data_IF_243520530635
#
_entry.id   IF_243520530635
#
_cell.length_a   1.000
_cell.length_b   1.000
_cell.length_c   1.000
_cell.angle_alpha   90.00
_cell.angle_beta   90.00
_cell.angle_gamma   90.00
#
_symmetry.space_group_name_H-M   'P 1'
#
loop_
_entity.id
_entity.type
_entity.pdbx_description
1 polymer ?
#
# COMPACT_ATOMS: atom_id res chain seq x y z
N UNK A 1 -26.67 35.27 -17.91
CA UNK A 1 -25.13 34.70 -17.78
C UNK A 1 -24.50 34.60 -16.52
N UNK A 2 -24.44 33.27 -16.06
CA UNK A 2 -24.26 32.74 -14.67
C UNK A 2 -22.54 32.10 -14.87
N UNK A 3 -21.74 33.16 -14.77
CA UNK A 3 -20.25 32.67 -14.64
C UNK A 3 -20.17 31.72 -13.45
N UNK A 4 -19.54 30.53 -13.91
CA UNK A 4 -19.25 29.46 -13.21
C UNK A 4 -18.12 29.86 -12.30
N UNK A 5 -18.04 30.14 -10.90
CA UNK A 5 -16.66 30.22 -10.32
C UNK A 5 -16.24 28.34 -10.24
N UNK A 6 -14.88 28.56 -10.58
CA UNK A 6 -14.73 27.19 -10.05
C UNK A 6 -14.07 27.39 -8.59
N UNK A 7 -15.09 26.48 -7.97
CA UNK A 7 -14.49 26.19 -6.41
C UNK A 7 -13.44 25.08 -6.66
N UNK A 8 -12.18 25.51 -6.03
CA UNK A 8 -11.08 25.36 -6.18
C UNK A 8 -11.34 25.09 -4.25
N UNK A 9 -11.99 24.01 -3.95
CA UNK A 9 -11.64 23.71 -2.30
C UNK A 9 -9.89 23.81 -1.79
N UNK A 10 -9.60 24.59 -0.65
CA UNK A 10 -8.54 24.48 -0.49
C UNK A 10 -8.16 23.52 0.53
N UNK A 11 -7.23 22.31 -0.33
CA UNK A 11 -6.80 21.04 -0.09
C UNK A 11 -6.06 21.68 1.15
N UNK A 12 -5.20 22.52 0.85
CA UNK A 12 -4.07 23.79 1.55
C UNK A 12 -4.77 23.78 2.94
N UNK A 13 -5.89 23.71 3.57
CA UNK A 13 -6.34 23.84 4.72
C UNK A 13 -5.85 22.60 5.59
N UNK A 14 -6.17 21.72 4.82
CA UNK A 14 -6.01 20.21 5.50
C UNK A 14 -4.42 19.46 5.92
N UNK A 15 -3.94 19.82 4.84
CA UNK A 15 -2.17 19.81 5.75
C UNK A 15 -1.63 20.43 6.55
N UNK A 16 -1.70 21.26 7.63
CA UNK A 16 -1.67 21.97 8.30
C UNK A 16 -2.35 21.45 9.80
N UNK A 17 -3.14 20.31 9.62
CA UNK A 17 -3.45 19.45 10.84
C UNK A 17 -2.89 18.34 11.05
N UNK A 18 -1.68 18.24 12.07
CA UNK A 18 -1.06 16.56 12.52
C UNK A 18 -2.68 16.07 13.17
N UNK A 19 -2.89 15.08 12.34
CA UNK A 19 -3.97 14.34 12.67
C UNK A 19 -3.58 12.60 13.41
N UNK A 20 -2.91 12.40 13.47
CA UNK A 20 -2.25 11.34 14.55
C UNK A 20 -0.40 11.22 14.82
N UNK A 21 0.50 11.06 15.71
CA UNK A 21 1.32 10.85 15.50
C UNK A 21 1.38 9.53 16.85
N UNK A 22 1.75 8.08 16.54
CA UNK A 22 2.03 8.05 17.87
C UNK A 22 3.57 8.57 18.92
N UNK A 23 2.81 8.97 19.81
CA UNK A 23 3.85 9.26 20.71
C UNK A 23 5.06 8.71 20.55
N UNK A 24 5.23 7.14 20.50
CA UNK A 24 6.60 6.77 20.57
C UNK A 24 7.57 6.54 19.46
N UNK A 25 6.91 7.64 18.05
CA UNK A 25 7.91 7.16 17.04
C UNK A 25 8.81 8.29 17.42
N UNK A 26 9.99 7.72 17.25
CA UNK A 26 11.28 8.06 17.36
C UNK A 26 12.20 8.22 16.11
N UNK A 27 12.23 9.09 15.08
CA UNK A 27 12.91 9.07 13.69
C UNK A 27 14.55 9.81 13.77
N UNK A 28 14.85 9.59 14.98
CA UNK A 28 16.67 10.59 15.02
C UNK A 28 17.62 9.15 15.15
N UNK A 29 16.94 8.34 14.88
CA UNK A 29 18.05 7.20 14.43
C UNK A 29 18.06 7.01 13.14
N UNK A 30 16.96 7.64 12.18
CA UNK A 30 17.36 7.69 10.83
C UNK A 30 18.30 8.42 10.11
N UNK A 31 18.76 9.48 10.99
CA UNK A 31 19.45 10.99 10.70
C UNK A 31 21.03 10.06 10.88
N UNK A 32 21.21 8.78 11.66
CA UNK A 32 23.02 8.68 11.97
C UNK A 32 23.04 6.96 11.41
N UNK A 33 24.11 7.08 11.31
CA UNK A 33 25.13 5.63 11.38
C UNK A 33 24.85 5.47 9.91
N UNK A 34 24.70 4.14 9.68
CA UNK A 34 24.12 3.31 8.44
C UNK A 34 22.83 3.65 8.08
N UNK A 35 21.57 4.02 8.85
CA UNK A 35 20.33 4.28 8.65
C UNK A 35 20.55 5.38 7.22
N UNK A 36 21.15 6.70 8.27
CA UNK A 36 21.43 7.99 7.13
C UNK A 36 22.08 7.57 5.94
N UNK A 37 22.81 6.27 5.66
CA UNK A 37 23.31 6.53 4.35
C UNK A 37 22.24 5.36 3.22
N UNK A 38 21.20 5.04 3.72
CA UNK A 38 20.22 4.26 3.51
C UNK A 38 19.34 5.03 3.24
N UNK A 39 19.13 6.06 3.83
CA UNK A 39 18.14 7.28 3.52
C UNK A 39 18.12 8.43 2.77
N UNK A 40 19.92 8.10 2.76
CA UNK A 40 20.55 9.07 1.34
C UNK A 40 20.69 8.49 0.00
N UNK A 41 20.55 6.68 0.07
CA UNK A 41 20.91 6.26 -1.12
C UNK A 41 19.44 6.32 -1.69
N UNK A 42 18.26 5.93 -0.71
CA UNK A 42 17.22 5.97 -1.33
C UNK A 42 16.43 7.26 -2.04
N UNK A 43 16.61 8.77 -1.44
CA UNK A 43 16.14 9.92 -1.91
C UNK A 43 16.84 9.85 -2.88
N UNK A 44 18.15 9.75 -3.51
CA UNK A 44 18.91 10.12 -4.55
C UNK A 44 18.26 8.85 -5.97
N UNK A 45 18.25 7.33 -4.65
CA UNK A 45 18.22 6.66 -6.04
C UNK A 45 15.73 6.96 -6.56
N UNK A 46 15.43 7.45 -5.70
CA UNK A 46 13.81 8.13 -5.80
C UNK A 46 14.32 9.00 -6.59
N UNK A 47 14.79 9.72 -6.92
CA UNK A 47 14.88 11.31 -7.68
C UNK A 47 14.51 12.01 -6.82
N UNK A 48 14.46 12.07 -5.52
CA UNK A 48 13.57 13.25 -4.63
C UNK A 48 14.52 14.35 -4.36
N UNK A 49 13.87 15.76 -4.18
CA UNK A 49 14.55 17.11 -4.03
C UNK A 49 14.52 16.97 -2.93
N UNK A 50 15.01 16.70 -1.41
CA UNK A 50 14.95 16.67 -0.06
C UNK A 50 16.12 17.48 0.91
N UNK A 51 16.11 18.31 1.67
CA UNK A 51 16.85 19.02 2.34
C UNK A 51 17.09 17.88 3.29
N UNK A 52 17.79 17.28 3.96
CA UNK A 52 18.01 16.41 4.84
C UNK A 52 18.33 16.90 5.97
N UNK A 53 19.65 17.96 5.86
CA UNK A 53 19.74 18.59 7.26
C UNK A 53 18.72 19.65 7.86
N UNK A 54 18.22 20.07 6.98
CA UNK A 54 17.04 20.99 7.17
C UNK A 54 16.02 19.83 7.97
N UNK A 55 15.14 18.80 7.35
CA UNK A 55 14.19 17.98 7.75
C UNK A 55 14.78 17.63 9.20
N UNK A 56 16.27 17.59 9.35
CA UNK A 56 16.20 16.77 10.68
C UNK A 56 16.56 17.96 11.81
N UNK A 57 16.86 19.20 11.42
CA UNK A 57 16.96 20.23 12.56
C UNK A 57 15.78 20.75 13.04
N UNK A 58 14.76 20.33 11.95
CA UNK A 58 13.26 21.11 12.00
C UNK A 58 12.50 19.56 13.17
N UNK A 59 12.76 19.14 13.00
CA UNK A 59 13.00 17.31 13.55
C UNK A 59 13.19 17.53 15.23
N UNK A 60 14.29 17.45 15.60
CA UNK A 60 15.09 17.65 16.36
C UNK A 60 14.40 18.97 17.48
N UNK A 61 13.77 20.53 16.75
CA UNK A 61 13.21 21.41 17.71
C UNK A 61 11.74 20.98 18.26
N UNK A 62 11.28 20.06 16.86
CA UNK A 62 9.79 19.76 17.38
C UNK A 62 9.81 18.37 18.55
N UNK A 63 10.94 17.19 18.30
CA UNK A 63 11.50 16.69 19.52
C UNK A 63 11.86 17.11 20.56
N UNK A 64 12.02 18.12 20.96
CA UNK A 64 12.46 18.99 22.19
C UNK A 64 11.22 20.16 22.67
N UNK A 65 10.31 20.31 21.59
CA UNK A 65 9.00 20.50 21.90
C UNK A 65 8.42 19.42 22.55
N UNK A 66 8.26 18.19 22.05
CA UNK A 66 7.26 17.32 22.37
C UNK A 66 8.03 17.20 23.73
N UNK A 67 9.02 16.57 24.03
CA UNK A 67 9.61 16.26 25.14
C UNK A 67 9.61 17.18 26.59
N UNK A 68 9.19 18.59 26.17
CA UNK A 68 8.79 19.23 26.93
C UNK A 68 7.14 19.37 27.40
N UNK A 69 6.52 19.20 26.39
CA UNK A 69 5.24 18.81 26.53
C UNK A 69 4.83 17.32 27.07
N UNK A 70 5.10 16.19 27.36
CA UNK A 70 5.53 15.42 28.44
C UNK A 70 5.50 15.26 29.38
N UNK A 71 6.21 16.12 29.68
CA UNK A 71 6.96 16.66 30.73
C UNK A 71 6.38 17.83 31.81
N UNK A 72 5.21 18.34 31.20
CA UNK A 72 4.15 19.33 31.60
C UNK A 72 3.21 19.06 32.08
N UNK A 73 3.42 17.58 32.08
CA UNK A 73 2.06 16.85 33.30
C UNK A 73 1.42 17.70 34.51
N UNK A 74 2.38 18.19 35.31
CA UNK A 74 2.40 19.63 36.48
C UNK A 74 2.07 20.44 36.33
N UNK A 75 2.37 21.21 35.19
CA UNK A 75 2.61 22.39 34.94
C UNK A 75 1.51 23.37 35.18
N UNK A 76 1.78 24.31 35.51
CA UNK A 76 0.28 25.39 35.68
C UNK A 76 -0.32 25.70 33.90
N UNK A 77 -1.81 25.80 34.18
CA UNK A 77 -2.60 25.52 32.95
C UNK A 77 -2.21 26.21 32.04
N UNK A 78 -1.71 27.74 31.92
CA UNK A 78 -1.23 28.60 31.00
C UNK A 78 0.39 28.26 30.30
N UNK A 79 1.01 27.88 31.12
CA UNK A 79 2.40 27.14 30.60
C UNK A 79 2.09 25.84 29.94
N UNK A 80 1.20 25.24 30.52
CA UNK A 80 0.43 23.76 28.99
C UNK A 80 0.10 24.34 28.19
N UNK A 81 -0.53 25.41 28.09
CA UNK A 81 -1.18 25.71 26.50
C UNK A 81 -0.19 26.87 25.85
N UNK A 82 0.90 27.10 26.56
CA UNK A 82 2.09 27.87 26.19
C UNK A 82 2.72 26.81 25.18
N UNK A 83 3.02 25.77 26.01
CA UNK A 83 3.86 24.48 25.44
C UNK A 83 3.11 23.73 24.73
N UNK A 84 2.25 23.96 24.71
CA UNK A 84 1.33 23.15 23.39
C UNK A 84 1.36 24.01 22.11
N UNK A 85 1.70 25.22 22.29
CA UNK A 85 1.09 26.20 21.12
C UNK A 85 2.56 25.61 20.44
N UNK A 86 3.74 26.24 20.96
CA UNK A 86 5.23 25.53 20.62
C UNK A 86 5.01 24.40 20.15
N UNK A 87 4.61 23.37 20.34
CA UNK A 87 4.34 22.06 19.69
C UNK A 87 4.27 21.97 18.40
N UNK A 88 2.63 22.71 18.40
CA UNK A 88 1.91 22.85 16.94
C UNK A 88 2.28 23.90 16.45
N UNK A 89 3.40 24.90 16.33
CA UNK A 89 4.37 25.52 15.83
C UNK A 89 5.45 25.08 15.12
N UNK A 90 6.10 23.96 15.85
CA UNK A 90 6.90 23.18 15.10
C UNK A 90 6.27 21.88 14.30
N UNK A 91 5.22 21.50 14.30
CA UNK A 91 4.61 20.67 13.59
C UNK A 91 5.22 20.25 12.41
N UNK A 92 5.71 21.20 11.33
CA UNK A 92 6.17 21.29 9.79
C UNK A 92 7.48 19.96 10.35
N UNK A 93 8.37 20.08 11.67
CA UNK A 93 9.18 19.46 11.45
C UNK A 93 9.15 17.72 11.54
N UNK A 94 7.79 17.46 12.37
CA UNK A 94 7.60 15.98 12.40
C UNK A 94 6.69 15.85 10.99
N UNK A 95 5.73 16.62 10.37
CA UNK A 95 4.96 16.03 9.04
C UNK A 95 6.34 15.95 8.13
N UNK A 96 7.50 16.67 8.00
CA UNK A 96 8.27 16.69 6.87
C UNK A 96 9.17 15.50 7.09
N UNK A 97 9.47 14.62 8.10
CA UNK A 97 9.91 13.39 8.59
C UNK A 97 9.15 12.46 8.55
N UNK A 98 7.86 12.26 8.08
CA UNK A 98 6.69 11.39 8.21
C UNK A 98 6.88 11.21 6.56
N UNK A 99 6.98 12.27 5.60
CA UNK A 99 7.02 12.35 4.33
C UNK A 99 8.47 12.07 4.02
N UNK A 100 9.38 10.84 4.72
CA UNK A 100 10.88 10.49 3.88
C UNK A 100 10.33 9.14 3.42
N UNK A 101 11.21 9.01 2.43
CA UNK A 101 10.50 7.38 1.96
C UNK A 101 11.40 6.44 2.67
N UNK A 102 11.19 5.13 2.85
CA UNK A 102 11.07 3.93 3.49
C UNK A 102 12.45 3.73 2.72
N UNK A 103 12.95 3.00 3.17
CA UNK A 103 14.91 2.01 2.31
C UNK A 103 14.43 1.40 1.34
N UNK A 104 15.40 1.57 0.49
CA UNK A 104 15.05 0.91 -0.56
C UNK A 104 15.68 -0.87 -0.48
N UNK A 105 15.11 -1.62 -0.64
CA UNK A 105 15.84 -3.17 -0.41
C UNK A 105 17.57 -3.46 -0.54
N UNK A 106 18.34 -3.74 -0.06
CA UNK A 106 19.98 -3.98 -0.62
C UNK A 106 20.10 -5.21 -1.76
N UNK A 107 19.24 -5.83 -1.87
CA UNK A 107 19.05 -6.86 -3.13
C UNK A 107 17.15 -6.82 -3.45
N UNK A 108 17.70 -6.21 -4.96
CA UNK A 108 15.84 -6.55 -5.65
C UNK A 108 16.00 -8.12 -6.22
N UNK A 109 15.65 -8.98 -5.39
CA UNK A 109 15.70 -10.22 -6.27
C UNK A 109 15.50 -10.63 -7.65
N UNK A 110 16.39 -10.28 -8.30
CA UNK A 110 16.17 -10.33 -9.81
C UNK A 110 15.14 -11.68 -10.04
N UNK A 111 14.26 -11.35 -10.70
CA UNK A 111 13.51 -12.06 -10.91
C UNK A 111 13.58 -13.45 -12.14
N UNK A 112 15.08 -13.28 -12.23
CA UNK A 112 15.93 -13.92 -13.22
C UNK A 112 16.48 -15.08 -12.54
N UNK A 113 16.44 -15.43 -11.33
CA UNK A 113 16.95 -16.52 -10.32
C UNK A 113 16.06 -17.64 -10.49
N UNK A 114 16.45 -18.50 -11.70
CA UNK A 114 15.68 -19.87 -11.65
C UNK A 114 16.18 -20.95 -10.30
N UNK A 115 15.29 -20.58 -9.47
CA UNK A 115 15.60 -21.75 -8.04
C UNK A 115 14.52 -22.45 -8.26
N UNK A 116 15.65 -23.79 -8.78
CA UNK A 116 14.78 -25.21 -8.41
C UNK A 116 13.75 -25.70 -7.43
N UNK A 117 12.56 -25.85 -7.89
CA UNK A 117 12.26 -27.13 -9.30
C UNK A 117 11.20 -27.82 -8.24
N UNK A 118 11.06 -28.21 -6.85
CA UNK A 118 10.27 -29.15 -6.30
C UNK A 118 8.65 -28.93 -5.67
N UNK A 119 8.43 -27.90 -4.95
CA UNK A 119 7.43 -27.35 -4.42
C UNK A 119 6.37 -26.51 -5.39
N UNK A 120 7.12 -25.92 -6.13
CA UNK A 120 6.61 -24.79 -6.84
C UNK A 120 5.82 -25.64 -7.99
N UNK A 121 6.62 -26.67 -8.63
CA UNK A 121 5.39 -27.35 -9.51
C UNK A 121 4.60 -28.00 -9.37
N UNK A 122 4.51 -28.51 -7.67
CA UNK A 122 3.50 -28.95 -7.09
C UNK A 122 2.45 -28.16 -7.07
N UNK A 123 2.67 -26.75 -6.47
CA UNK A 123 1.64 -25.72 -6.16
C UNK A 123 0.86 -25.48 -7.41
N UNK A 124 1.60 -25.10 -9.04
CA UNK A 124 0.44 -25.21 -10.01
C UNK A 124 0.34 -26.63 -10.69
N UNK A 125 0.69 -27.57 -10.47
CA UNK A 125 0.29 -28.48 -10.79
C UNK A 125 -1.17 -29.44 -10.11
N UNK A 126 -0.74 -28.47 -8.49
CA UNK A 126 -2.07 -28.94 -7.50
C UNK A 126 -3.63 -27.78 -7.96
N UNK A 127 -2.90 -27.06 -9.07
CA UNK A 127 -3.99 -25.81 -9.15
C UNK A 127 -4.45 -25.73 -10.37
N UNK A 128 -3.46 -26.43 -10.97
CA UNK A 128 -3.99 -26.80 -12.98
C UNK A 128 -5.73 -26.87 -12.80
N UNK A 129 -5.87 -27.95 -12.68
CA UNK A 129 -7.72 -28.35 -12.66
C UNK A 129 -8.34 -27.26 -12.38
N UNK A 130 -8.38 -26.41 -11.19
CA UNK A 130 -8.78 -25.08 -10.90
C UNK A 130 -8.75 -24.31 -11.95
N UNK A 131 -7.51 -24.04 -12.48
CA UNK A 131 -7.04 -23.01 -13.61
C UNK A 131 -8.16 -23.15 -14.82
N UNK A 132 -7.52 -24.96 -15.78
CA UNK A 132 -8.16 -24.80 -16.58
C UNK A 132 -9.72 -25.06 -16.29
N UNK A 133 -10.47 -24.99 -15.40
CA UNK A 133 -12.09 -25.26 -15.21
C UNK A 133 -12.41 -23.46 -15.05
N UNK A 134 -11.92 -22.87 -15.01
CA UNK A 134 -12.14 -21.26 -14.36
C UNK A 134 -11.59 -20.93 -16.40
N UNK A 135 -10.51 -20.99 -16.81
CA UNK A 135 -10.28 -20.75 -18.39
C UNK A 135 -11.19 -21.32 -19.21
N UNK A 136 -11.78 -22.69 -18.88
CA UNK A 136 -12.87 -23.34 -20.11
C UNK A 136 -14.22 -22.40 -19.45
N UNK A 137 -14.31 -22.22 -18.28
CA UNK A 137 -16.08 -21.14 -17.89
C UNK A 137 -15.51 -19.45 -18.49
N UNK A 138 -14.55 -19.33 -18.61
CA UNK A 138 -14.27 -17.64 -19.38
C UNK A 138 -14.54 -18.15 -20.95
N UNK A 139 -13.90 -19.32 -21.65
CA UNK A 139 -13.39 -19.28 -23.05
C UNK A 139 -15.36 -19.21 -23.42
N UNK A 140 -15.99 -20.22 -22.54
CA UNK A 140 -17.31 -20.54 -23.21
C UNK A 140 -18.45 -19.37 -22.62
N UNK A 141 -18.07 -18.36 -21.99
CA UNK A 141 -19.25 -17.49 -21.48
C UNK A 141 -18.82 -15.86 -22.21
N UNK A 142 -17.56 -15.70 -22.68
CA UNK A 142 -16.87 -14.66 -22.98
C UNK A 142 -17.51 -13.89 -23.77
N UNK A 143 -17.73 -14.55 -24.62
CA UNK A 143 -19.12 -13.75 -25.72
C UNK A 143 -20.41 -13.01 -24.97
N UNK A 144 -21.38 -13.54 -23.90
CA UNK A 144 -21.95 -13.34 -23.26
C UNK A 144 -22.01 -12.50 -22.07
N UNK A 145 -20.73 -12.44 -21.57
CA UNK A 145 -20.13 -11.59 -20.65
C UNK A 145 -20.13 -9.71 -20.89
N UNK A 146 -20.31 -9.30 -20.06
CA UNK A 146 -20.13 -7.50 -20.69
C UNK A 146 -19.08 -7.29 -19.52
N UNK A 147 -18.20 -6.56 -19.93
CA UNK A 147 -16.63 -6.06 -19.32
C UNK A 147 -16.98 -6.20 -18.05
N UNK A 148 -17.94 -6.08 -17.14
CA UNK A 148 -18.16 -5.68 -15.89
C UNK A 148 -18.24 -6.87 -15.15
N UNK A 149 -19.35 -7.97 -15.90
CA UNK A 149 -19.20 -8.79 -15.21
C UNK A 149 -17.92 -10.41 -15.41
N UNK A 150 -17.56 -10.25 -16.60
CA UNK A 150 -16.14 -10.63 -16.94
C UNK A 150 -15.04 -10.65 -15.98
N UNK A 151 -14.83 -8.98 -15.46
CA UNK A 151 -13.66 -8.44 -14.26
C UNK A 151 -13.94 -9.40 -12.90
N UNK A 152 -15.37 -9.19 -12.91
CA UNK A 152 -15.88 -9.58 -11.06
C UNK A 152 -15.36 -11.41 -11.26
N UNK A 153 -16.16 -11.78 -12.28
CA UNK A 153 -15.63 -13.61 -12.65
C UNK A 153 -14.18 -13.56 -12.32
N UNK A 154 -13.29 -13.30 -13.33
CA UNK A 154 -11.84 -12.97 -13.13
C UNK A 154 -11.04 -13.04 -11.75
N UNK A 155 -11.49 -11.70 -11.08
CA UNK A 155 -11.09 -11.82 -9.57
C UNK A 155 -11.49 -12.78 -8.49
N UNK A 156 -13.00 -13.43 -8.97
CA UNK A 156 -13.46 -14.02 -8.02
C UNK A 156 -12.57 -15.61 -8.06
N UNK A 157 -12.29 -16.10 -9.60
CA UNK A 157 -11.60 -17.03 -9.64
C UNK A 157 -10.31 -16.80 -8.78
N UNK A 158 -9.74 -15.77 -8.98
CA UNK A 158 -8.58 -15.27 -8.69
C UNK A 158 -8.27 -15.32 -6.87
N UNK A 159 -9.76 -14.86 -6.38
CA UNK A 159 -9.72 -15.07 -4.99
C UNK A 159 -9.65 -16.44 -4.49
N UNK A 160 -10.80 -17.31 -5.51
CA UNK A 160 -10.72 -18.93 -4.90
C UNK A 160 -9.10 -19.65 -4.95
N UNK A 161 -8.77 -19.25 -6.34
CA UNK A 161 -6.99 -19.79 -6.36
C UNK A 161 -6.34 -19.29 -5.12
N UNK A 162 -6.35 -18.32 -4.87
CA UNK A 162 -5.19 -17.51 -3.58
C UNK A 162 -5.68 -18.51 -2.46
N UNK A 163 -6.92 -18.43 -2.08
CA UNK A 163 -7.66 -19.35 -1.15
C UNK A 163 -7.23 -20.83 -1.25
N UNK A 164 -7.01 -21.74 -2.02
CA UNK A 164 -6.84 -23.09 -2.42
C UNK A 164 -5.11 -22.95 -2.26
N UNK A 165 -4.18 -22.32 -2.97
CA UNK A 165 -2.89 -22.43 -2.71
C UNK A 165 -2.37 -21.70 -1.63
N UNK A 166 -2.60 -20.85 -1.08
CA UNK A 166 -1.80 -20.34 -0.06
C UNK A 166 -2.16 -21.53 1.94
N UNK A 167 -1.55 -21.29 2.38
CA UNK A 167 -1.41 -21.76 3.72
C UNK A 167 -0.89 -20.80 4.54
N UNK A 168 -0.84 -20.16 6.04
CA UNK A 168 -2.22 -20.67 6.79
C UNK A 168 -3.23 -20.29 5.28
N UNK A 169 -4.73 -20.51 5.55
CA UNK A 169 -5.50 -20.03 4.47
C UNK A 169 -5.67 -18.95 5.14
N UNK A 170 -6.15 -17.75 4.06
CA UNK A 170 -6.46 -16.51 4.26
C UNK A 170 -7.63 -16.29 4.63
N UNK A 171 -7.75 -15.06 5.12
CA UNK A 171 -9.22 -14.58 5.84
C UNK A 171 -9.43 -13.57 5.12
N UNK A 172 -10.66 -13.41 4.36
CA UNK A 172 -11.95 -12.87 4.22
C UNK A 172 -12.13 -12.13 5.08
N UNK A 173 -12.05 -10.23 4.87
CA UNK A 173 -12.24 -9.45 4.95
C UNK A 173 -12.69 -8.32 4.74
N UNK A 174 -13.51 -7.46 5.24
CA UNK A 174 -13.95 -6.58 4.61
C UNK A 174 -13.55 -5.10 5.48
N UNK A 175 -13.30 -4.49 4.83
CA UNK A 175 -12.25 -2.78 5.33
C UNK A 175 -13.37 -2.12 5.51
N UNK A 176 -13.15 -0.61 6.14
CA UNK A 176 -13.54 0.42 5.65
C UNK A 176 -12.93 0.88 4.20
N UNK A 177 -13.91 1.22 3.58
CA UNK A 177 -13.69 2.22 2.18
C UNK A 177 -13.46 3.72 2.21
N UNK A 178 -14.18 4.49 3.23
CA UNK A 178 -14.12 5.48 3.64
C UNK A 178 -13.08 5.71 5.32
N UNK A 179 -11.51 6.19 4.75
CA UNK A 179 -10.67 6.47 5.95
C UNK A 179 -10.42 7.99 6.38
N UNK A 180 -10.10 8.23 7.50
CA UNK A 180 -9.52 9.21 7.92
C UNK A 180 -8.29 10.00 7.21
N UNK A 181 -7.97 11.06 6.97
CA UNK A 181 -6.76 11.68 6.19
C UNK A 181 -5.52 11.15 6.77
N UNK A 182 -5.79 11.19 8.23
CA UNK A 182 -4.14 10.38 9.19
C UNK A 182 -4.23 9.23 8.44
N UNK A 183 -5.25 7.85 8.70
CA UNK A 183 -4.61 6.68 8.24
C UNK A 183 -3.90 6.99 6.75
N UNK A 184 -4.41 7.49 5.75
CA UNK A 184 -3.49 7.40 4.49
C UNK A 184 -2.13 8.50 4.45
N UNK A 185 -2.08 9.23 5.21
CA UNK A 185 -0.57 10.38 5.20
C UNK A 185 0.30 9.30 6.45
N UNK A 186 -0.61 7.94 7.06
CA UNK A 186 0.48 7.14 8.18
C UNK A 186 0.80 6.20 6.89
N UNK A 187 -0.16 6.15 5.69
CA UNK A 187 0.77 5.30 4.69
C UNK A 187 2.02 6.14 3.82
N UNK A 188 2.02 7.03 3.76
CA UNK A 188 2.64 7.77 3.16
C UNK A 188 2.35 8.41 1.61
N UNK A 189 1.09 8.17 1.96
CA UNK A 189 0.23 8.24 0.18
C UNK A 189 0.14 10.03 0.47
N UNK A 190 -0.56 10.35 -0.57
CA UNK A 190 -0.36 11.61 -0.65
C UNK A 190 -2.10 11.99 -0.52
N UNK A 191 -2.83 12.62 -0.12
CA UNK A 191 -3.91 12.67 0.24
C UNK A 191 -4.95 12.87 -0.87
N UNK A 192 -4.63 13.45 -2.09
CA UNK A 192 -5.20 14.07 -3.46
C UNK A 192 -5.51 12.88 -4.52
N UNK A 193 -4.45 11.50 -4.03
CA UNK A 193 -4.63 10.42 -4.73
C UNK A 193 -6.14 9.88 -4.30
N UNK A 194 -6.52 10.47 -3.63
CA UNK A 194 -7.61 9.59 -3.56
C UNK A 194 -8.91 11.00 -3.17
N UNK A 195 -10.28 10.06 -3.95
CA UNK A 195 -11.28 11.23 -3.64
C UNK A 195 -11.45 11.46 -1.81
N UNK A 196 -11.99 13.06 -1.84
CA UNK A 196 -12.60 13.16 -0.66
C UNK A 196 -13.69 13.86 -0.47
N UNK A 197 -14.68 13.01 0.88
CA UNK A 197 -16.09 13.15 1.36
C UNK A 197 -16.42 14.01 2.24
N UNK A 198 -16.78 14.68 2.55
CA UNK A 198 -16.99 15.88 3.19
C UNK A 198 -17.73 15.84 3.53
N UNK A 199 -18.40 15.54 5.23
CA UNK A 199 -19.64 15.45 5.88
C UNK A 199 -19.23 16.40 7.25
N UNK A 200 -20.14 17.25 7.36
CA UNK A 200 -20.50 18.59 8.31
C UNK A 200 -18.98 18.61 9.28
N UNK A 201 -17.63 19.26 8.46
CA UNK A 201 -16.44 19.73 8.97
C UNK A 201 -15.74 18.17 8.84
N UNK A 202 -16.15 17.11 8.89
CA UNK A 202 -15.34 15.58 8.58
C UNK A 202 -15.03 15.51 7.41
N UNK A 203 -13.74 15.51 7.15
CA UNK A 203 -12.81 15.08 5.77
C UNK A 203 -12.49 13.56 6.06
N UNK A 204 -13.31 12.62 4.89
CA UNK A 204 -12.97 11.31 4.99
C UNK A 204 -12.40 10.64 3.68
N UNK A 205 -11.06 10.24 3.17
CA UNK A 205 -10.99 9.62 2.19
C UNK A 205 -11.29 8.47 1.75
N UNK A 206 -11.54 8.11 0.23
CA UNK A 206 -12.52 6.82 0.11
C UNK A 206 -11.35 6.09 -0.73
N UNK A 207 -10.76 5.21 0.05
CA UNK A 207 -10.03 4.72 -0.33
C UNK A 207 -9.93 3.39 -0.58
N UNK A 208 -11.02 2.96 -0.94
CA UNK A 208 -12.05 1.64 -1.10
C UNK A 208 -11.56 0.44 -0.68
N UNK A 209 -11.09 -0.28 -1.49
CA UNK A 209 -9.84 -1.48 -1.29
C UNK A 209 -8.62 -1.53 -1.40
N UNK A 210 -8.01 -0.89 -0.49
CA UNK A 210 -6.29 0.13 -0.71
C UNK A 210 -5.49 -0.04 0.37
N UNK A 211 -4.77 -0.01 0.24
CA UNK A 211 -3.51 -0.22 1.32
C UNK A 211 -4.29 0.78 2.93
N UNK A 212 -4.26 2.10 2.70
CA UNK A 212 -4.98 2.62 3.97
C UNK A 212 -6.31 1.74 4.47
N UNK A 213 -7.30 1.16 3.55
CA UNK A 213 -8.12 0.64 4.15
C UNK A 213 -7.76 -0.61 4.69
N UNK A 214 -6.51 -1.55 3.89
CA UNK A 214 -6.17 -2.58 4.75
C UNK A 214 -5.49 -2.50 6.10
N UNK A 215 -5.17 -1.36 6.17
CA UNK A 215 -4.43 -1.34 7.23
C UNK A 215 -4.92 -0.49 8.89
N UNK A 216 -6.06 -0.14 8.11
CA UNK A 216 -7.09 0.77 8.91
C UNK A 216 -7.36 0.16 10.46
N UNK A 217 -7.92 -1.39 10.14
CA UNK A 217 -8.71 -1.71 11.65
C UNK A 217 -6.60 -2.08 12.39
N UNK A 218 -5.73 -2.64 11.62
CA UNK A 218 -4.57 -3.05 12.62
C UNK A 218 -4.11 -1.39 13.29
N UNK A 219 -4.71 -0.47 13.19
CA UNK A 219 -3.81 0.70 14.30
C UNK A 219 -4.08 0.87 15.54
N UNK A 220 -2.85 0.34 16.37
CA UNK A 220 -3.11 0.42 17.43
C UNK A 220 -3.52 -0.72 17.87
N UNK A 221 -3.00 -2.04 16.90
CA UNK A 221 -3.29 -3.19 17.24
C UNK A 221 -1.65 -3.38 18.07
N UNK A 222 -1.76 -4.18 18.85
CA UNK A 222 -0.47 -5.31 19.07
C UNK A 222 -0.59 -6.55 18.52
N UNK A 223 0.50 -6.61 17.59
CA UNK A 223 0.46 -7.98 17.59
C UNK A 223 1.87 -8.57 18.32
N UNK A 224 1.50 -10.00 18.84
CA UNK A 224 2.43 -10.50 19.71
C UNK A 224 2.37 -12.32 19.21
N UNK A 225 3.41 -12.49 19.59
CA UNK A 225 4.33 -14.20 18.97
C UNK A 225 3.43 -15.18 19.79
N UNK A 226 2.89 -14.94 20.70
CA UNK A 226 2.30 -15.55 22.03
C UNK A 226 0.39 -15.59 21.92
N UNK A 227 -0.08 -14.65 21.07
CA UNK A 227 -1.34 -14.63 20.14
C UNK A 227 -1.78 -14.41 19.51
N UNK A 228 -0.43 -14.36 18.77
CA UNK A 228 -1.34 -14.61 16.93
C UNK A 228 -0.89 -15.76 16.15
N UNK A 229 -1.53 -16.05 15.34
CA UNK A 229 -1.08 -17.21 14.37
C UNK A 229 -0.67 -16.85 13.43
N UNK A 230 1.26 -16.43 12.87
CA UNK A 230 2.21 -16.33 11.89
C UNK A 230 1.88 -17.39 10.70
N UNK A 231 2.13 -16.90 9.81
CA UNK A 231 2.02 -15.69 9.09
C UNK A 231 0.56 -15.49 9.14
N UNK A 232 -0.09 -14.03 9.13
CA UNK A 232 -1.28 -13.32 8.85
C UNK A 232 -1.69 -13.01 7.88
N UNK A 233 -2.47 -13.55 7.17
CA UNK A 233 -2.79 -13.34 5.51
C UNK A 233 -4.74 -13.07 5.33
N UNK A 234 -4.64 -10.96 5.06
CA UNK A 234 -5.79 -11.19 5.25
C UNK A 234 -6.01 -10.36 3.46
N UNK A 235 -7.27 -10.95 3.09
CA UNK A 235 -7.53 -11.04 1.64
C UNK A 235 -8.90 -9.77 1.42
N UNK A 236 -9.14 -8.90 0.83
CA UNK A 236 -10.05 -8.22 0.43
C UNK A 236 -10.50 -7.83 -0.81
N UNK A 237 -11.56 -7.82 -1.20
CA UNK A 237 -12.14 -7.63 -2.20
C UNK A 237 -13.39 -6.47 -2.74
N UNK A 238 -12.84 -5.88 -3.59
CA UNK A 238 -14.30 -4.45 -3.75
C UNK A 238 -13.93 -3.38 -4.80
N UNK A 239 -14.00 -2.16 -4.45
CA UNK A 239 -13.99 -1.18 -5.43
C UNK A 239 -12.06 -0.70 -4.70
N UNK A 240 -11.57 0.08 -6.00
CA UNK A 240 -10.78 1.13 -6.20
C UNK A 240 -11.34 2.32 -7.01
N UNK A 241 -11.00 3.78 -6.02
CA UNK A 241 -11.34 5.00 -6.84
C UNK A 241 -10.49 5.86 -7.16
N UNK A 242 -9.91 5.63 -8.13
CA UNK A 242 -8.37 6.44 -8.49
C UNK A 242 -8.69 7.83 -8.79
N UNK A 243 -8.10 8.55 -8.45
CA UNK A 243 -8.25 10.21 -8.52
C UNK A 243 -7.92 10.75 -9.98
N UNK A 244 -8.99 11.38 -9.99
CA UNK A 244 -8.95 11.81 -11.74
C UNK A 244 -7.93 12.63 -11.93
N UNK A 245 -7.20 13.00 -11.33
CA UNK A 245 -5.74 13.79 -11.45
C UNK A 245 -4.65 13.12 -11.81
N UNK A 246 -4.78 11.93 -11.67
CA UNK A 246 -4.15 10.68 -12.00
C UNK A 246 -4.25 10.36 -13.57
N UNK A 247 -3.10 10.58 -14.72
CA UNK A 247 -3.27 9.98 -15.90
C UNK A 247 -3.65 8.46 -15.82
N UNK A 248 -3.41 7.97 -14.91
CA UNK A 248 -4.08 6.27 -15.12
C UNK A 248 -5.82 6.19 -14.78
N UNK A 249 -6.64 7.65 -14.53
CA UNK A 249 -7.91 7.91 -14.40
C UNK A 249 -8.36 8.25 -16.17
N UNK A 250 -8.02 8.75 -16.86
CA UNK A 250 -8.44 8.51 -18.28
C UNK A 250 -8.49 6.80 -19.04
N UNK A 251 -7.78 5.66 -18.74
CA UNK A 251 -7.84 4.83 -19.37
C UNK A 251 -8.96 3.82 -18.56
N UNK A 252 -9.20 3.75 -17.56
CA UNK A 252 -10.13 2.83 -16.92
C UNK A 252 -11.37 3.70 -16.37
N UNK A 253 -12.23 2.68 -17.12
CA UNK A 253 -13.57 2.61 -17.02
C UNK A 253 -14.70 4.03 -16.94
N UNK A 254 -15.50 3.91 -17.44
CA UNK A 254 -16.60 5.16 -17.62
C UNK A 254 -17.16 5.99 -16.66
N UNK A 255 -16.49 5.24 -15.13
CA UNK A 255 -16.81 5.88 -14.05
C UNK A 255 -15.92 6.27 -12.87
N UNK A 256 -14.78 5.37 -13.03
CA UNK A 256 -13.88 6.09 -12.11
C UNK A 256 -13.56 4.74 -11.23
N UNK A 257 -13.63 3.95 -11.40
CA UNK A 257 -14.34 2.73 -10.54
C UNK A 257 -13.78 1.75 -10.89
N UNK A 258 -12.25 0.94 -9.95
CA UNK A 258 -12.20 -0.43 -10.42
C UNK A 258 -12.05 -1.51 -9.79
N UNK A 259 -12.65 -2.55 -9.74
CA UNK A 259 -12.43 -3.76 -9.19
C UNK A 259 -11.00 -4.48 -8.60
N UNK A 260 -11.12 -4.62 -7.86
CA UNK A 260 -9.22 -5.02 -7.42
C UNK A 260 -9.65 -5.62 -6.36
N UNK A 261 -8.20 -7.07 -6.10
CA UNK A 261 -8.20 -7.28 -5.22
C UNK A 261 -6.99 -7.62 -4.58
N UNK A 262 -7.17 -7.05 -3.19
CA UNK A 262 -5.99 -6.53 -2.59
C UNK A 262 -5.34 -7.75 -0.88
N UNK A 263 -4.47 -7.97 -1.35
CA UNK A 263 -4.04 -9.19 -0.10
C UNK A 263 -2.60 -8.36 0.86
N UNK A 264 -3.03 -8.46 2.22
CA UNK A 264 -1.98 -8.35 3.12
C UNK A 264 -1.67 -9.35 3.55
N UNK A 265 -0.40 -9.19 3.72
CA UNK A 265 0.87 -10.53 4.10
C UNK A 265 1.39 -9.90 5.25
N UNK A 266 1.45 -10.57 6.69
CA UNK A 266 2.00 -10.31 7.72
C UNK A 266 2.56 -11.04 8.53
N UNK A 267 3.77 -11.60 8.66
CA UNK A 267 4.66 -12.24 8.90
C UNK A 267 5.92 -11.94 10.37
N UNK A 268 6.07 -12.72 10.86
CA UNK A 268 6.58 -12.57 12.36
C UNK A 268 8.22 -12.62 11.96
N UNK A 269 8.45 -13.38 11.08
CA UNK A 269 10.03 -13.32 10.46
C UNK A 269 10.16 -12.48 8.28
N UNK A 270 11.26 -12.24 8.41
CA UNK A 270 11.50 -11.72 6.82
C UNK A 270 11.13 -12.92 6.00
N UNK A 271 12.22 -13.89 6.28
CA UNK A 271 11.95 -14.68 5.14
C UNK A 271 10.42 -15.19 4.60
N UNK A 272 9.67 -15.90 5.26
CA UNK A 272 8.36 -17.00 4.86
C UNK A 272 7.48 -16.14 4.21
N UNK A 273 7.56 -14.89 4.22
CA UNK A 273 6.83 -13.92 3.11
C UNK A 273 7.39 -13.81 1.66
N UNK A 274 8.60 -14.09 1.49
CA UNK A 274 9.28 -13.71 -0.06
C UNK A 274 8.46 -15.06 -0.55
N UNK A 275 8.66 -16.29 0.40
CA UNK A 275 8.13 -17.99 -0.81
C UNK A 275 7.10 -17.86 -0.85
N UNK A 276 6.42 -17.09 -0.15
CA UNK A 276 4.50 -17.01 -0.13
C UNK A 276 4.48 -15.91 -1.15
N UNK A 277 5.24 -15.07 -1.57
CA UNK A 277 4.77 -13.95 -2.50
C UNK A 277 5.64 -14.90 -3.93
N UNK A 278 6.60 -15.21 -3.97
CA UNK A 278 6.75 -16.11 -5.13
C UNK A 278 5.55 -17.05 -5.40
N UNK A 279 5.51 -17.99 -4.62
CA UNK A 279 4.22 -18.62 -4.62
C UNK A 279 3.21 -17.99 -5.58
N UNK A 280 2.77 -17.06 -4.86
CA UNK A 280 1.30 -16.22 -5.49
C UNK A 280 2.03 -15.21 -6.87
N UNK A 281 2.87 -14.90 -7.13
CA UNK A 281 3.69 -14.37 -8.35
C UNK A 281 3.54 -15.56 -9.43
N UNK A 282 3.56 -16.87 -9.06
CA UNK A 282 4.04 -17.94 -10.05
C UNK A 282 2.88 -18.19 -10.74
N UNK A 283 1.62 -18.41 -9.18
CA UNK A 283 0.22 -18.88 -9.69
C UNK A 283 -0.62 -17.96 -10.24
N UNK A 284 -0.39 -16.63 -10.16
CA UNK A 284 -0.85 -15.44 -10.55
C UNK A 284 -0.48 -15.29 -12.42
N UNK A 285 1.05 -15.73 -12.52
CA UNK A 285 1.57 -16.09 -13.80
C UNK A 285 1.12 -16.81 -14.69
N UNK A 286 0.69 -17.98 -14.05
CA UNK A 286 0.26 -19.16 -14.45
C UNK A 286 -1.16 -18.99 -15.26
N UNK A 287 -2.12 -18.46 -13.99
CA UNK A 287 -3.27 -18.04 -14.49
C UNK A 287 -3.63 -17.29 -15.34
N UNK A 288 -2.59 -15.61 -15.87
CA UNK A 288 -3.02 -14.72 -16.42
C UNK A 288 -2.80 -15.57 -18.00
N UNK A 289 -1.18 -16.07 -18.00
CA UNK A 289 -0.96 -16.77 -19.41
C UNK A 289 -2.04 -18.10 -19.95
N UNK A 290 -2.81 -18.26 -18.99
CA UNK A 290 -4.05 -19.41 -19.41
C UNK A 290 -4.97 -18.64 -19.94
N UNK A 291 -5.23 -17.56 -19.59
CA UNK A 291 -6.28 -17.19 -20.43
C UNK A 291 -6.19 -16.04 -21.37
N UNK A 292 -4.92 -15.75 -21.92
CA UNK A 292 -4.17 -15.62 -23.27
C UNK A 292 -3.44 -14.62 -23.19
N UNK A 293 -3.93 -13.86 -22.12
CA UNK A 293 -3.18 -12.04 -21.50
C UNK A 293 -1.74 -12.20 -21.79
N UNK A 294 -1.04 -11.40 -22.57
CA UNK A 294 0.32 -11.01 -22.95
C UNK A 294 0.64 -10.19 -21.54
N UNK A 295 1.76 -10.25 -21.09
CA UNK A 295 2.11 -9.40 -20.03
C UNK A 295 3.74 -9.24 -19.19
N UNK A 296 4.34 -8.42 -19.36
CA UNK A 296 5.54 -8.60 -18.60
C UNK A 296 5.76 -8.25 -17.37
N UNK A 297 6.62 -8.99 -16.80
CA UNK A 297 6.93 -9.06 -15.24
C UNK A 297 8.52 -8.32 -15.04
N UNK A 298 7.96 -6.98 -14.25
CA UNK A 298 9.38 -6.03 -14.37
C UNK A 298 8.94 -5.47 -13.16
N UNK A 299 10.28 -5.62 -12.38
CA UNK A 299 11.04 -4.89 -11.22
C UNK A 299 10.67 -3.51 -11.57
N UNK A 300 9.84 -3.03 -9.96
CA UNK A 300 9.15 -1.39 -10.46
C UNK A 300 10.79 -0.35 -10.16
N UNK A 301 11.24 0.26 -11.26
CA UNK A 301 12.29 1.45 -11.15
C UNK A 301 12.25 1.93 -9.72
N UNK A 302 12.57 2.50 -8.82
CA UNK A 302 13.06 3.76 -7.91
C UNK A 302 12.58 4.72 -7.61
N UNK A 303 12.40 5.61 -8.84
CA UNK A 303 11.54 6.73 -8.94
C UNK A 303 9.94 6.39 -9.42
N UNK A 304 9.58 5.03 -9.31
CA UNK A 304 7.81 4.77 -9.71
C UNK A 304 7.62 3.68 -8.39
N UNK A 305 8.52 3.57 -7.33
CA UNK A 305 8.31 2.84 -6.15
C UNK A 305 7.64 4.00 -5.38
N UNK A 306 6.34 3.50 -4.59
CA UNK A 306 5.15 4.48 -3.98
C UNK A 306 6.41 4.60 -2.68
N UNK A 307 6.51 6.11 -1.75
CA UNK A 307 7.26 6.09 -0.48
C UNK A 307 7.26 4.92 0.91
N UNK A 308 6.73 4.53 0.95
CA UNK A 308 6.31 3.30 1.70
C UNK A 308 6.96 2.25 1.14
N UNK A 309 7.46 2.17 0.04
CA UNK A 309 8.07 0.54 -0.69
C UNK A 309 9.51 0.50 -0.17
N UNK A 310 9.56 -0.82 -0.09
CA UNK A 310 11.51 -0.54 -0.24
C UNK A 310 11.39 -1.61 -1.60
N UNK A 311 10.86 -2.44 -2.29
CA UNK A 311 10.92 -2.82 -3.41
C UNK A 311 9.65 -3.12 -4.00
N UNK A 312 9.07 -3.48 -5.09
CA UNK A 312 8.14 -3.59 -5.69
C UNK A 312 8.53 -4.22 -7.22
N UNK A 313 7.50 -5.30 -7.92
CA UNK A 313 7.33 -5.19 -9.06
C UNK A 313 5.87 -5.85 -9.43
N UNK A 314 5.96 -5.58 -10.65
CA UNK A 314 4.38 -5.79 -11.05
C UNK A 314 4.37 -6.57 -12.84
N UNK A 315 3.03 -6.95 -12.98
CA UNK A 315 2.50 -7.72 -13.69
C UNK A 315 1.61 -6.71 -14.72
N UNK A 316 2.20 -6.23 -16.01
CA UNK A 316 2.21 -4.91 -16.99
C UNK A 316 1.34 -5.47 -18.41
N UNK A 317 0.63 -5.38 -18.78
CA UNK A 317 -0.21 -5.13 -20.47
C UNK A 317 0.30 -4.16 -20.95
N UNK A 318 1.44 -3.68 -21.71
CA UNK A 318 1.10 -2.73 -22.56
C UNK A 318 1.37 -1.51 -21.19
N UNK A 319 0.13 -0.60 -20.81
CA UNK A 319 0.61 0.84 -20.09
C UNK A 319 -0.37 0.13 -19.05
N UNK A 320 -0.93 -0.84 -19.00
CA UNK A 320 -1.88 -1.08 -17.98
C UNK A 320 -0.92 -1.90 -16.68
N UNK A 321 -1.28 -1.42 -15.10
CA UNK A 321 -0.39 -2.82 -14.31
C UNK A 321 -1.59 -3.21 -14.08
N UNK A 322 -1.45 -4.87 -14.47
CA UNK A 322 -2.78 -5.91 -13.84
C UNK A 322 -2.67 -6.03 -12.31
N UNK A 323 -1.20 -5.98 -12.06
CA UNK A 323 -1.03 -6.40 -10.68
C UNK A 323 0.05 -5.96 -10.04
N UNK A 324 0.36 -5.77 -8.50
CA UNK A 324 1.69 -5.18 -7.90
C UNK A 324 2.17 -6.12 -6.45
N UNK A 325 3.00 -6.02 -6.40
CA UNK A 325 3.19 -6.99 -5.19
C UNK A 325 4.39 -5.73 -4.50
N UNK A 326 4.39 -5.31 -3.37
CA UNK A 326 4.83 -4.31 -2.89
C UNK A 326 4.94 -5.20 -1.66
N UNK A 327 6.83 -4.47 -1.33
CA UNK A 327 7.60 -4.77 0.15
C UNK A 327 7.43 -3.81 0.63
N UNK A 328 6.64 -3.67 2.00
CA UNK A 328 6.65 -2.39 2.71
C UNK A 328 7.84 -2.57 3.76
N UNK A 329 7.81 -4.05 3.91
CA UNK A 329 8.95 -4.44 5.02
C UNK A 329 8.99 -3.52 6.85
N UNK A 330 9.60 -3.54 7.37
CA UNK A 330 9.61 -2.54 8.68
C UNK A 330 9.80 -1.11 8.16
N UNK A 331 8.78 0.10 8.05
CA UNK A 331 9.65 1.45 7.74
C UNK A 331 10.11 2.10 9.35
N UNK A 332 10.34 0.95 10.61
CA UNK A 332 10.80 1.98 11.62
C UNK A 332 11.28 0.51 12.18
N UNK A 333 12.94 1.29 12.72
CA UNK A 333 13.93 -0.26 13.43
C UNK A 333 13.26 -0.34 14.62
N UNK A 334 13.63 -1.83 15.04
CA UNK A 334 13.28 -2.64 16.20
C UNK A 334 13.46 -2.21 17.41
N UNK A 335 14.14 -1.18 17.77
CA UNK A 335 14.19 -1.19 19.43
C UNK A 335 13.73 0.18 19.87
N UNK A 336 12.49 0.64 19.16
CA UNK A 336 11.15 1.55 19.95
C UNK A 336 10.15 0.80 19.60
N UNK A 337 9.41 0.72 20.65
CA UNK A 337 8.29 0.02 21.14
C UNK A 337 7.09 0.52 20.20
N UNK A 338 7.50 0.36 19.09
CA UNK A 338 6.31 0.98 17.88
C UNK A 338 5.30 0.06 17.72
N UNK A 339 3.93 -0.06 18.61
CA UNK A 339 2.59 -0.07 18.73
C UNK A 339 1.75 0.51 17.59
N UNK A 340 2.40 0.82 16.21
CA UNK A 340 1.71 1.66 15.39
C UNK A 340 2.13 1.69 14.24
N UNK A 341 1.23 1.06 13.02
CA UNK A 341 1.04 1.60 11.96
C UNK A 341 1.55 0.38 11.25
N UNK A 342 2.93 -0.43 10.91
CA UNK A 342 3.39 -1.24 10.16
C UNK A 342 4.70 -2.25 11.10
N UNK A 343 3.99 -2.60 12.14
CA UNK A 343 4.27 -3.48 12.87
C UNK A 343 4.12 -5.04 11.88
N UNK A 344 5.03 -5.71 11.27
CA UNK A 344 4.92 -7.31 10.89
C UNK A 344 4.12 -6.76 9.00
N UNK A 345 3.42 -5.83 8.64
CA UNK A 345 3.39 -5.64 7.41
C UNK A 345 4.10 -5.86 6.37
N UNK A 346 4.49 -6.91 5.69
CA UNK A 346 5.59 -7.00 4.94
C UNK A 346 5.37 -6.74 3.78
N UNK A 347 4.07 -7.35 2.69
CA UNK A 347 3.97 -7.56 1.52
C UNK A 347 2.45 -6.88 1.38
N UNK A 348 2.42 -6.61 0.77
CA UNK A 348 1.10 -5.94 -0.14
C UNK A 348 0.90 -6.05 -1.61
N UNK A 349 -0.16 -7.43 -2.14
CA UNK A 349 -0.67 -7.60 -3.04
C UNK A 349 -1.77 -6.58 -3.56
N UNK A 350 -1.57 -6.22 -4.65
CA UNK A 350 -2.97 -5.69 -4.86
C UNK A 350 -2.89 -6.07 -6.82
N UNK A 351 -4.38 -6.52 -6.95
CA UNK A 351 -4.77 -7.05 -8.43
C UNK A 351 -6.16 -6.41 -9.00
N UNK A 352 -5.66 -5.78 -9.94
CA UNK A 352 -6.24 -5.29 -10.55
C UNK A 352 -6.97 -6.02 -11.65
N UNK A 353 -8.67 -6.09 -12.02
CA UNK A 353 -9.02 -6.86 -12.74
C UNK A 353 -8.36 -6.68 -14.50
N UNK A 354 -8.11 -7.61 -15.61
CA UNK A 354 -7.71 -7.04 -16.77
C UNK A 354 -8.42 -6.78 -17.52
N UNK A 355 -8.16 -5.71 -18.67
CA UNK A 355 -9.18 -4.59 -18.77
C UNK A 355 -9.67 -5.88 -19.84
N UNK A 356 -11.24 -5.73 -20.32
CA UNK A 356 -11.97 -6.73 -21.44
C UNK A 356 -10.86 -6.70 -22.61
N UNK A 357 -10.60 -8.44 -22.63
CA UNK A 357 -10.02 -8.73 -23.60
C UNK A 357 -10.86 -8.12 -25.34
N UNK A 358 -10.08 -7.48 -25.75
CA UNK A 358 -10.34 -7.00 -27.05
C UNK A 358 -10.40 -8.75 -27.50
N UNK A 359 -11.54 -8.40 -28.61
CA UNK A 359 -12.46 -9.50 -29.12
C UNK A 359 -11.54 -10.40 -29.86
N UNK A 360 -10.95 -11.59 -30.35
CA UNK A 360 -10.03 -12.31 -31.20
C UNK A 360 -10.16 -11.71 -32.63
N UNK A 361 -9.45 -10.89 -33.07
CA UNK A 361 -9.38 -10.79 -34.61
C UNK A 361 -9.73 -11.84 -35.43
N UNK A 362 -10.82 -12.27 -35.59
CA UNK A 362 -11.21 -13.53 -36.39
C UNK A 362 -12.14 -13.51 -36.97
N UNK A 363 -11.95 -13.14 -38.49
CA UNK A 363 -12.85 -13.26 -39.35
C UNK A 363 -12.13 -12.54 -40.60
#
# INVERSE_FOLDING_TARGET
MSSSTSDTYPLSGLNNYIHVVDPQLDFRDRFQGENAIELSRSILARKLSLDLLKIRNEYEIWCMAFKSHLNAEHSPPLEKRHIRGKLLDSSAGLLSVLELPNDLDRYVPSTSSKSEGSSVCDTIHNNQSLIDAVVSQINKKAHRWNSVQLRRFILSALQRLIFTALQPKPQMVTFPHLVRAAVVEACNLQLDAFPLVVENDSYLSLAGVDLPSLISPLIKCRFSPKSNHWPLVLLSSGNVYPSLSSPRAKESAPFGQNAQLSLLLMDEHSHECSETVQQLALLLRAFLSEIGLSFDIADVNPPNLFLYERSAFSFSHSTMELARFSNIGQAVPNDTPVAGFFDGAKFVLTVAAPPPLMQPIGG
#
